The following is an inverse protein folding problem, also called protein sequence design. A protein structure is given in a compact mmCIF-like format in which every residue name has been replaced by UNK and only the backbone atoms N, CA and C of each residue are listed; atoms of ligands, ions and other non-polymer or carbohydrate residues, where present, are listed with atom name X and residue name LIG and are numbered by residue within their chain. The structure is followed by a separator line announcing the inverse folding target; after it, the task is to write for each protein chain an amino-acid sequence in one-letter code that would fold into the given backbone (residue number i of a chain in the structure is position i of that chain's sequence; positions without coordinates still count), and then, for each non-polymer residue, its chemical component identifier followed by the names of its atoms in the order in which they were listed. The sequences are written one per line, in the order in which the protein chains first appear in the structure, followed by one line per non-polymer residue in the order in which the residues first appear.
data_IF_568520706307
#
_entry.id   IF_568520706307
#
_cell.length_a   1.000
_cell.length_b   1.000
_cell.length_c   1.000
_cell.angle_alpha   90.00
_cell.angle_beta   90.00
_cell.angle_gamma   90.00
#
_symmetry.space_group_name_H-M   'P 1'
#
loop_
_entity.id
_entity.type
_entity.pdbx_description
1 polymer ?
#
# COMPACT_ATOMS: atom_id res chain seq x y z
N UNK A 1 40.88 -30.69 26.33
CA UNK A 1 42.00 -30.15 26.50
C UNK A 1 41.50 -28.73 26.56
N UNK A 2 41.07 -28.34 27.55
CA UNK A 2 40.90 -27.13 27.45
C UNK A 2 42.27 -26.00 27.52
N UNK A 3 42.37 -25.08 26.50
CA UNK A 3 43.38 -23.87 26.67
C UNK A 3 43.26 -22.42 25.45
N UNK A 4 42.71 -21.72 25.92
CA UNK A 4 42.42 -20.56 25.62
C UNK A 4 42.51 -19.61 26.45
N UNK A 5 43.94 -19.10 26.87
CA UNK A 5 44.26 -18.49 27.99
C UNK A 5 44.68 -16.90 27.10
N UNK A 6 43.56 -15.66 27.98
CA UNK A 6 44.32 -14.47 27.45
C UNK A 6 45.32 -14.07 27.81
N UNK A 7 46.38 -12.89 27.35
CA UNK A 7 45.81 -11.61 27.44
C UNK A 7 46.32 -10.19 26.88
N UNK A 8 45.50 -9.38 26.93
CA UNK A 8 46.01 -7.78 27.26
C UNK A 8 46.70 -7.15 26.19
N UNK A 9 45.84 -5.86 25.65
CA UNK A 9 45.96 -4.74 26.29
C UNK A 9 45.71 -3.50 24.95
N UNK A 10 44.28 -2.44 26.07
CA UNK A 10 44.58 -1.21 25.86
C UNK A 10 44.37 -0.26 25.07
N UNK A 11 43.10 0.09 24.89
CA UNK A 11 43.37 1.70 25.02
C UNK A 11 43.14 2.35 23.95
N UNK A 12 42.16 3.41 23.08
CA UNK A 12 42.48 4.66 22.97
C UNK A 12 40.66 5.55 22.64
N UNK A 13 40.50 5.32 23.53
CA UNK A 13 39.57 7.13 22.97
C UNK A 13 40.66 8.43 22.72
N UNK A 14 39.81 9.13 21.78
CA UNK A 14 39.33 10.52 21.85
C UNK A 14 38.26 11.57 21.24
N UNK A 15 38.03 11.98 22.18
CA UNK A 15 37.35 13.17 22.02
C UNK A 15 37.75 14.33 20.98
N UNK A 16 36.55 14.93 20.78
CA UNK A 16 36.23 15.98 19.98
C UNK A 16 36.42 15.88 18.32
N UNK A 17 35.99 17.23 17.65
CA UNK A 17 35.32 18.31 17.65
C UNK A 17 34.28 18.85 17.16
N UNK A 18 33.41 19.35 18.18
CA UNK A 18 32.12 20.43 17.88
C UNK A 18 32.65 21.62 17.77
N UNK A 19 32.52 22.30 16.38
CA UNK A 19 32.82 23.58 16.16
C UNK A 19 31.32 23.90 15.25
N UNK A 20 30.78 24.92 16.07
CA UNK A 20 30.58 26.04 16.15
C UNK A 20 30.58 26.79 14.70
N UNK A 21 29.23 27.38 14.30
CA UNK A 21 29.25 29.16 13.36
C UNK A 21 28.01 29.44 13.60
N UNK A 22 27.91 30.12 14.87
CA UNK A 22 26.70 31.58 14.45
C UNK A 22 27.39 32.39 13.71
N UNK A 23 26.08 32.61 13.16
CA UNK A 23 26.01 33.80 12.14
C UNK A 23 24.77 34.82 12.58
N UNK A 24 24.63 35.19 13.67
CA UNK A 24 23.55 36.50 13.13
C UNK A 24 23.10 37.23 11.72
N UNK A 25 22.34 37.61 11.88
CA UNK A 25 22.07 38.88 11.35
C UNK A 25 20.39 39.47 11.12
N UNK A 26 20.20 40.66 11.58
CA UNK A 26 18.71 41.16 11.72
C UNK A 26 18.28 41.53 10.89
N UNK A 27 17.47 41.79 10.77
CA UNK A 27 15.85 42.34 10.79
C UNK A 27 15.70 43.32 9.15
N UNK A 28 14.98 42.75 8.26
CA UNK A 28 13.94 44.28 8.10
C UNK A 28 12.58 43.37 6.89
N UNK A 29 11.69 44.25 7.22
CA UNK A 29 10.36 43.99 6.35
C UNK A 29 10.80 44.84 4.93
N UNK A 30 10.03 44.00 3.62
CA UNK A 30 8.55 45.28 3.00
C UNK A 30 8.36 44.09 1.68
N UNK A 31 6.93 44.82 1.67
CA UNK A 31 5.87 44.28 1.00
C UNK A 31 6.20 44.36 -0.67
N UNK A 32 5.58 43.30 -1.68
CA UNK A 32 4.71 43.53 -2.21
C UNK A 32 5.15 43.02 -3.59
N UNK A 33 4.18 41.49 -3.88
CA UNK A 33 3.75 41.44 -5.76
C UNK A 33 4.09 41.32 -6.68
N UNK A 34 4.13 40.25 -6.95
CA UNK A 34 3.80 39.77 -8.53
C UNK A 34 3.26 38.23 -8.78
N UNK A 35 2.31 38.49 -9.41
CA UNK A 35 1.12 36.68 -9.50
C UNK A 35 1.71 36.17 -10.18
N UNK A 36 1.47 35.03 -9.99
CA UNK A 36 1.74 33.42 -10.99
C UNK A 36 1.57 32.51 -9.76
N UNK A 37 -0.01 32.18 -10.26
CA UNK A 37 -0.49 30.85 -9.93
C UNK A 37 -0.83 30.38 -8.69
N UNK A 38 -2.10 30.73 -7.87
CA UNK A 38 -3.04 30.26 -6.64
C UNK A 38 -3.33 28.49 -7.72
N UNK A 39 -2.12 27.68 -7.73
CA UNK A 39 -2.65 26.42 -7.42
C UNK A 39 -4.13 26.32 -6.58
N UNK A 40 -5.25 26.78 -6.83
CA UNK A 40 -6.52 26.24 -6.05
C UNK A 40 -6.42 24.70 -5.56
N UNK A 41 -6.07 24.15 -4.29
CA UNK A 41 -5.84 23.13 -4.22
C UNK A 41 -7.21 23.05 -4.13
N UNK A 42 -8.43 22.25 -5.16
CA UNK A 42 -9.52 22.41 -5.23
C UNK A 42 -9.55 21.03 -4.49
N UNK A 43 -9.91 20.57 -3.23
CA UNK A 43 -10.14 19.90 -2.71
C UNK A 43 -10.50 18.74 -3.91
N UNK A 44 -10.00 17.61 -4.09
CA UNK A 44 -10.73 16.68 -4.89
C UNK A 44 -12.18 16.32 -5.04
N UNK A 45 -13.11 16.93 -5.52
CA UNK A 45 -14.62 16.69 -5.45
C UNK A 45 -14.83 15.05 -5.23
N UNK A 46 -15.78 15.13 -4.42
CA UNK A 46 -16.37 13.93 -3.70
C UNK A 46 -15.77 12.73 -4.73
N UNK A 47 -14.79 11.73 -4.09
CA UNK A 47 -14.28 10.76 -5.08
C UNK A 47 -14.96 10.07 -5.18
N UNK A 48 -16.10 9.23 -5.87
CA UNK A 48 -17.67 8.89 -6.14
C UNK A 48 -16.99 7.23 -5.99
N UNK A 49 -15.76 6.99 -5.30
CA UNK A 49 -15.03 5.57 -5.19
C UNK A 49 -14.87 5.62 -3.57
N UNK A 50 -15.73 4.14 -3.54
CA UNK A 50 -15.89 3.87 -1.84
C UNK A 50 -14.69 2.70 -2.23
N UNK A 51 -13.46 2.36 -1.25
CA UNK A 51 -12.83 1.57 -0.99
C UNK A 51 -12.94 0.91 0.55
N UNK A 52 -12.80 -0.03 0.19
CA UNK A 52 -12.93 -1.21 1.20
C UNK A 52 -11.98 -2.69 1.39
N UNK A 53 -11.28 -3.15 2.39
CA UNK A 53 -10.71 -4.45 2.10
C UNK A 53 -11.31 -5.55 2.56
N UNK A 54 -10.68 -6.66 2.14
CA UNK A 54 -11.26 -8.33 1.87
C UNK A 54 -10.28 -8.97 2.34
N UNK A 55 -10.28 -9.79 2.98
CA UNK A 55 -9.63 -10.95 3.43
C UNK A 55 -10.29 -12.56 2.77
N UNK A 56 -9.55 -12.96 1.88
CA UNK A 56 -9.62 -14.08 1.72
C UNK A 56 -8.73 -15.02 2.02
N UNK A 57 -9.42 -16.31 2.62
CA UNK A 57 -8.37 -17.18 2.42
C UNK A 57 -8.13 -18.77 1.93
N UNK A 58 -6.69 -18.23 0.92
CA UNK A 58 -6.50 -19.74 -0.29
C UNK A 58 -5.62 -20.63 0.84
N UNK A 59 -5.24 -20.78 1.68
CA UNK A 59 -3.99 -21.62 2.68
C UNK A 59 -4.76 -22.83 1.97
N UNK A 60 -5.83 -23.52 1.82
CA UNK A 60 -6.36 -24.71 1.63
C UNK A 60 -6.11 -25.48 0.29
N UNK A 61 -5.97 -24.13 -0.90
CA UNK A 61 -5.57 -24.29 -1.97
C UNK A 61 -6.61 -24.06 -3.15
N UNK A 62 -7.89 -23.39 -2.32
CA UNK A 62 -9.03 -22.56 -3.01
C UNK A 62 -8.50 -21.81 -3.99
N UNK A 63 -9.39 -21.98 -5.44
CA UNK A 63 -9.20 -20.84 -6.42
C UNK A 63 -9.67 -19.65 -5.59
N UNK A 64 -9.57 -18.64 -6.39
CA UNK A 64 -9.46 -16.88 -5.99
C UNK A 64 -11.40 -16.70 -6.18
N UNK A 65 -11.70 -17.44 -7.46
CA UNK A 65 -12.79 -17.70 -7.98
C UNK A 65 -13.76 -15.87 -8.58
N UNK A 66 -12.33 -15.10 -9.09
CA UNK A 66 -12.72 -14.41 -10.11
C UNK A 66 -11.59 -13.76 -11.32
N UNK A 67 -12.51 -13.49 -12.56
CA UNK A 67 -12.17 -13.02 -13.71
C UNK A 67 -11.71 -11.72 -13.82
N UNK A 68 -10.73 -11.68 -14.34
CA UNK A 68 -10.21 -9.99 -14.25
C UNK A 68 -9.54 -9.42 -15.35
N UNK A 69 -9.85 -8.39 -15.98
CA UNK A 69 -9.35 -7.33 -16.52
C UNK A 69 -8.39 -6.36 -16.16
N UNK A 70 -7.32 -5.60 -16.38
CA UNK A 70 -6.38 -4.52 -16.53
C UNK A 70 -7.13 -3.31 -16.84
N UNK A 71 -7.49 -2.68 -16.03
CA UNK A 71 -8.37 -0.94 -16.23
C UNK A 71 -6.81 -0.42 -15.90
N UNK A 72 -6.05 0.21 -17.48
CA UNK A 72 -4.95 0.65 -17.52
C UNK A 72 -5.15 2.37 -17.32
N UNK A 73 -5.76 2.85 -17.05
CA UNK A 73 -6.82 4.17 -16.40
C UNK A 73 -6.47 4.23 -15.37
N UNK A 74 -6.36 3.20 -14.28
CA UNK A 74 -6.70 3.16 -12.76
C UNK A 74 -5.57 2.31 -12.35
N UNK A 75 -4.74 2.02 -13.09
CA UNK A 75 -3.78 1.03 -12.62
C UNK A 75 -4.08 -0.42 -11.88
N UNK A 76 -5.14 -0.57 -11.95
CA UNK A 76 -6.46 -1.46 -11.34
C UNK A 76 -6.94 -3.13 -12.05
N UNK A 77 -7.27 -4.15 -11.56
CA UNK A 77 -7.88 -5.51 -12.40
C UNK A 77 -9.19 -4.79 -12.28
N UNK A 78 -9.81 -5.22 -13.25
CA UNK A 78 -11.86 -5.10 -12.94
C UNK A 78 -12.11 -6.27 -13.01
N UNK A 79 -13.14 -6.29 -12.34
CA UNK A 79 -13.42 -7.81 -11.98
C UNK A 79 -15.16 -8.08 -12.82
N UNK A 80 -14.93 -9.03 -13.77
CA UNK A 80 -15.65 -9.12 -15.10
C UNK A 80 -16.87 -10.26 -14.52
N UNK A 81 -16.15 -11.30 -13.38
CA UNK A 81 -17.33 -12.38 -13.43
C UNK A 81 -16.54 -12.56 -12.06
N UNK A 82 -17.58 -13.28 -11.18
CA UNK A 82 -17.02 -14.08 -9.97
C UNK A 82 -17.90 -15.67 -9.84
N UNK A 83 -17.26 -16.53 -9.99
CA UNK A 83 -17.78 -17.86 -9.54
C UNK A 83 -18.03 -17.87 -8.17
N UNK A 84 -19.36 -18.95 -8.37
CA UNK A 84 -20.07 -18.89 -6.86
C UNK A 84 -19.74 -20.40 -6.59
N UNK A 85 -19.31 -21.03 -6.94
CA UNK A 85 -18.84 -22.60 -6.23
C UNK A 85 -18.02 -22.62 -5.06
N UNK A 86 -18.16 -23.40 -4.20
CA UNK A 86 -17.87 -23.16 -2.74
C UNK A 86 -16.38 -23.31 -2.41
N UNK A 87 -15.15 -24.00 -3.47
CA UNK A 87 -14.35 -23.87 -3.91
C UNK A 87 -13.68 -22.42 -4.14
N UNK A 88 -14.21 -21.46 -4.17
CA UNK A 88 -13.70 -19.93 -4.37
C UNK A 88 -14.37 -19.20 -3.53
N UNK A 89 -12.57 -18.91 -2.92
CA UNK A 89 -12.44 -17.82 -1.78
C UNK A 89 -13.31 -16.79 -1.64
N UNK A 90 -13.29 -15.73 -3.27
CA UNK A 90 -14.36 -14.61 -2.93
C UNK A 90 -15.49 -14.78 -3.00
N UNK A 91 -16.22 -16.64 -3.26
CA UNK A 91 -17.60 -16.18 -3.06
C UNK A 91 -17.91 -16.77 -1.46
N UNK A 92 -17.14 -17.63 -1.04
CA UNK A 92 -16.94 -17.46 0.48
C UNK A 92 -16.83 -16.37 1.45
N UNK A 93 -16.10 -15.88 1.01
CA UNK A 93 -16.30 -14.32 1.65
C UNK A 93 -17.79 -13.23 0.99
N UNK A 94 -18.09 -13.34 0.60
CA UNK A 94 -19.29 -12.90 -0.17
C UNK A 94 -20.27 -13.02 0.95
N UNK A 95 -20.46 -14.70 0.78
CA UNK A 95 -21.36 -15.04 1.87
C UNK A 95 -21.01 -14.92 2.87
N UNK A 96 -20.08 -14.87 3.60
CA UNK A 96 -19.68 -14.20 5.04
C UNK A 96 -19.87 -12.67 5.75
N UNK A 97 -19.95 -11.93 4.70
CA UNK A 97 -19.53 -10.40 4.80
C UNK A 97 -20.28 -10.08 3.50
N UNK A 98 -22.14 -10.20 3.86
CA UNK A 98 -23.10 -9.58 2.76
C UNK A 98 -22.89 -7.82 2.60
N UNK A 99 -22.14 -7.08 2.94
CA UNK A 99 -22.38 -5.81 3.21
C UNK A 99 -20.95 -5.40 2.67
N UNK A 100 -20.08 -6.17 2.96
CA UNK A 100 -18.58 -6.25 1.89
C UNK A 100 -18.43 -6.79 0.63
N UNK A 101 -19.46 -7.34 0.16
CA UNK A 101 -19.44 -8.51 -1.26
C UNK A 101 -18.64 -7.63 -2.56
N UNK A 102 -18.07 -8.59 -2.70
CA UNK A 102 -17.06 -8.30 -3.86
C UNK A 102 -18.24 -8.43 -4.99
N UNK A 103 -18.30 -7.39 -6.16
CA UNK A 103 -18.91 -7.84 -7.00
C UNK A 103 -18.29 -7.02 -8.56
N UNK A 104 -18.66 -7.77 -9.83
CA UNK A 104 -18.86 -7.68 -11.01
C UNK A 104 -18.85 -5.91 -11.29
N UNK A 105 -18.12 -5.47 -11.80
CA UNK A 105 -17.30 -4.04 -12.21
C UNK A 105 -16.70 -3.63 -10.88
N UNK A 106 -16.55 -4.06 -9.90
CA UNK A 106 -15.50 -4.03 -8.50
C UNK A 106 -13.86 -3.92 -9.18
N UNK A 107 -12.70 -3.02 -8.87
CA UNK A 107 -11.89 -2.96 -8.79
C UNK A 107 -10.66 -3.54 -8.22
N UNK A 108 -9.83 -4.61 -8.34
CA UNK A 108 -8.95 -4.88 -7.11
C UNK A 108 -7.53 -4.02 -7.73
N UNK A 109 -7.38 -3.00 -6.37
CA UNK A 109 -6.33 -1.73 -6.37
C UNK A 109 -5.11 -1.81 -5.81
N UNK A 110 -4.94 -3.22 -4.77
CA UNK A 110 -4.08 -3.99 -4.21
C UNK A 110 -4.28 -5.15 -3.29
N UNK A 111 -3.48 -5.63 -3.05
CA UNK A 111 -3.08 -7.17 -3.00
C UNK A 111 -1.94 -6.86 -1.67
N UNK A 112 -2.17 -7.70 -0.27
CA UNK A 112 -1.30 -7.74 0.72
C UNK A 112 -0.37 -6.86 0.88
N UNK A 113 -0.67 -5.49 0.55
CA UNK A 113 -0.14 -4.14 0.68
C UNK A 113 0.58 -3.66 -0.36
N UNK A 114 0.42 -4.33 -1.32
CA UNK A 114 1.28 -4.01 -3.08
C UNK A 114 0.03 -3.60 -3.50
N UNK A 115 0.09 -1.90 -3.70
CA UNK A 115 -0.57 -1.15 -4.80
C UNK A 115 0.16 -0.49 -5.93
N UNK A 116 -0.61 -0.15 -6.85
CA UNK A 116 0.28 0.89 -7.65
C UNK A 116 1.03 0.05 -9.05
N UNK A 117 1.38 -1.57 -8.43
CA UNK A 117 2.59 -2.20 -9.76
C UNK A 117 1.43 -3.08 -9.78
N UNK A 118 0.51 -3.52 -10.98
CA UNK A 118 -0.09 -4.35 -11.46
C UNK A 118 0.53 -5.70 -11.65
N UNK A 119 1.45 -5.75 -11.79
CA UNK A 119 2.64 -7.10 -12.08
C UNK A 119 2.44 -6.83 -10.38
N UNK A 120 2.95 -6.55 -9.41
CA UNK A 120 3.08 -6.86 -8.30
C UNK A 120 2.02 -7.40 -7.40
N UNK A 121 0.76 -6.91 -7.94
CA UNK A 121 -0.81 -7.14 -7.27
C UNK A 121 -1.47 -8.24 -7.43
N UNK A 122 -0.93 -8.52 -9.15
CA UNK A 122 -1.57 -10.03 -10.08
C UNK A 122 -0.78 -11.24 -9.32
N UNK A 123 1.01 -10.94 -9.15
CA UNK A 123 1.34 -11.90 -8.27
C UNK A 123 1.56 -12.26 -6.86
N UNK A 124 0.82 -11.14 -6.11
CA UNK A 124 -0.08 -11.90 -5.09
C UNK A 124 -1.37 -11.98 -4.87
N UNK A 125 -2.09 -11.99 -6.23
CA UNK A 125 -3.34 -12.63 -5.85
C UNK A 125 -2.77 -13.77 -6.80
N UNK A 126 -2.07 -14.72 -6.97
CA UNK A 126 -1.68 -15.71 -7.79
C UNK A 126 -1.56 -16.59 -6.17
N UNK A 127 -0.80 -16.34 -5.14
CA UNK A 127 -0.17 -17.08 -4.06
C UNK A 127 -1.96 -17.68 -2.99
N UNK A 128 -1.15 -18.56 -2.77
CA UNK A 128 -1.65 -20.03 -2.28
C UNK A 128 -1.73 -19.33 -0.51
N UNK A 129 -1.89 -18.48 0.09
CA UNK A 129 -1.84 -17.57 0.92
C UNK A 129 -3.27 -16.77 1.49
N UNK A 130 -3.36 -16.53 2.64
CA UNK A 130 -4.26 -15.25 3.12
C UNK A 130 -4.14 -13.91 1.99
N UNK A 131 -5.01 -13.30 1.71
CA UNK A 131 -5.15 -12.29 0.92
C UNK A 131 -5.95 -11.64 1.18
N UNK A 132 -5.28 -10.51 1.25
CA UNK A 132 -5.86 -8.86 1.59
C UNK A 132 -6.04 -8.11 0.91
N UNK A 133 -7.23 -8.28 0.08
CA UNK A 133 -7.58 -7.42 -1.27
C UNK A 133 -7.54 -6.20 -0.63
N UNK A 134 -7.26 -4.81 -1.03
CA UNK A 134 -8.26 -3.86 -1.54
C UNK A 134 -8.62 -3.85 -2.58
N UNK A 135 -10.10 -3.36 -2.48
CA UNK A 135 -10.91 -3.17 -3.36
C UNK A 135 -11.63 -1.52 -3.57
N UNK A 136 -11.95 -1.67 -5.04
CA UNK A 136 -12.30 -0.05 -5.29
C UNK A 136 -13.64 0.02 -5.75
N UNK A 137 -14.83 0.25 -5.18
CA UNK A 137 -16.11 0.21 -5.79
C UNK A 137 -16.31 1.86 -6.42
N UNK A 138 -16.43 2.20 -7.85
CA UNK A 138 -16.94 3.47 -8.09
C UNK A 138 -18.81 3.48 -7.40
N UNK A 139 -18.89 4.88 -7.52
CA UNK A 139 -20.55 5.17 -7.06
C UNK A 139 -21.57 5.12 -8.17
#
# INVERSE_FOLDING_TARGET
MISVLDPSMSSMNPDREFSDNSDEHSSRTLRSTSAGVAIRDEPPGPSDEHRFMVTVDRTSGKRLGVAVRQEPSLSAFEILSIDMDEDCAVAQWNDEHPNQKVQKGDFIIGANGKSDDLRAIMKECMRISVLRLQIMRRA
#
